data_IF_187161579789
#
_entry.id   IF_187161579789
#
_cell.length_a   1.000
_cell.length_b   1.000
_cell.length_c   1.000
_cell.angle_alpha   90.00
_cell.angle_beta   90.00
_cell.angle_gamma   90.00
#
_symmetry.space_group_name_H-M   'P 1'
#
loop_
_entity.id
_entity.type
_entity.pdbx_description
1 polymer ?
#
# COMPACT_ATOMS: atom_id res chain seq x y z
N UNK A 1 19.79 -6.32 -23.54
CA UNK A 1 19.74 -6.34 -22.74
C UNK A 1 18.32 -6.51 -21.40
N UNK A 2 18.21 -7.45 -20.88
CA UNK A 2 16.97 -7.47 -20.09
C UNK A 2 17.36 -6.80 -18.71
N UNK A 3 17.26 -6.09 -18.23
CA UNK A 3 17.82 -5.35 -16.93
C UNK A 3 17.21 -6.34 -15.88
N UNK A 4 17.95 -7.69 -15.24
CA UNK A 4 17.58 -8.53 -14.67
C UNK A 4 17.09 -7.94 -13.02
N UNK A 5 15.85 -7.09 -12.82
CA UNK A 5 15.57 -6.42 -11.16
C UNK A 5 15.27 -7.50 -10.96
N UNK A 6 16.25 -8.12 -10.02
CA UNK A 6 16.40 -9.06 -8.71
C UNK A 6 16.58 -8.24 -7.65
N UNK A 7 15.34 -7.29 -7.12
CA UNK A 7 15.58 -6.65 -5.89
C UNK A 7 15.36 -7.64 -5.08
N UNK A 8 16.66 -7.64 -4.41
CA UNK A 8 16.80 -8.53 -3.46
C UNK A 8 16.11 -7.89 -2.13
N UNK A 9 14.76 -8.31 -1.93
CA UNK A 9 14.13 -7.93 -1.10
C UNK A 9 14.05 -8.31 0.31
N UNK A 10 14.98 -9.01 0.83
CA UNK A 10 14.91 -10.04 1.90
C UNK A 10 14.62 -9.14 3.06
N UNK A 11 14.77 -7.61 3.44
CA UNK A 11 14.31 -7.27 4.75
C UNK A 11 13.08 -6.00 4.76
N UNK A 12 12.10 -6.28 5.95
CA UNK A 12 11.15 -5.38 5.77
C UNK A 12 11.20 -3.63 5.03
N UNK A 13 12.48 -3.41 5.74
CA UNK A 13 12.73 -2.15 5.38
C UNK A 13 12.66 -1.57 3.99
N UNK A 14 13.13 -2.18 3.21
CA UNK A 14 13.47 -2.17 1.34
C UNK A 14 12.02 -2.13 0.67
N UNK A 15 11.42 -3.28 1.50
CA UNK A 15 9.69 -3.45 1.33
C UNK A 15 9.25 -2.40 1.55
N UNK A 16 9.27 -1.69 2.81
CA UNK A 16 8.50 -0.24 3.29
C UNK A 16 8.98 0.89 2.24
N UNK A 17 10.06 1.10 2.38
CA UNK A 17 10.66 2.42 1.45
C UNK A 17 10.08 2.27 0.30
N UNK A 18 10.45 1.10 -0.39
CA UNK A 18 9.50 0.76 -1.81
C UNK A 18 7.99 0.84 -2.08
N UNK A 19 7.57 0.41 -0.48
CA UNK A 19 5.44 0.80 -1.36
C UNK A 19 5.96 2.45 -1.03
N UNK A 20 6.53 3.09 0.31
CA UNK A 20 5.98 4.52 -0.14
C UNK A 20 6.51 5.63 -1.14
N UNK A 21 7.49 4.54 -1.58
CA UNK A 21 7.70 5.17 -2.87
C UNK A 21 7.23 5.00 -4.31
N UNK A 22 6.43 3.87 -3.88
CA UNK A 22 5.34 3.67 -4.97
C UNK A 22 3.68 4.51 -5.04
N UNK A 23 2.99 4.65 -3.44
CA UNK A 23 2.38 5.43 -3.30
C UNK A 23 2.66 7.12 -3.62
N UNK A 24 4.14 7.67 -3.57
CA UNK A 24 4.63 9.07 -3.77
C UNK A 24 4.06 9.33 -5.15
N UNK A 25 4.63 7.43 -6.14
CA UNK A 25 4.28 8.38 -7.72
C UNK A 25 3.11 8.35 -8.38
N UNK A 26 2.06 7.44 -7.59
CA UNK A 26 0.50 7.13 -7.70
C UNK A 26 -0.01 8.78 -6.89
N UNK A 27 0.71 9.07 -5.90
CA UNK A 27 -0.02 10.35 -5.70
C UNK A 27 0.27 11.75 -6.73
N UNK A 28 1.75 11.30 -7.09
CA UNK A 28 1.93 12.40 -8.57
C UNK A 28 1.35 12.56 -9.56
N UNK A 29 0.81 11.08 -9.79
CA UNK A 29 0.31 10.93 -11.30
C UNK A 29 -1.12 11.52 -10.74
N UNK A 30 -1.98 11.45 -10.21
CA UNK A 30 -3.48 11.65 -9.66
C UNK A 30 -3.63 11.98 -8.28
N UNK A 31 -3.26 13.10 -7.83
CA UNK A 31 -3.42 13.68 -6.07
C UNK A 31 -5.01 13.25 -5.47
N UNK A 32 -5.72 13.83 -6.59
CA UNK A 32 -7.47 13.29 -5.83
C UNK A 32 -7.42 11.89 -5.67
N UNK A 33 -7.56 11.50 -7.05
CA UNK A 33 -7.85 9.71 -6.81
C UNK A 33 -6.76 9.24 -5.68
N UNK A 34 -5.52 9.66 -5.62
CA UNK A 34 -4.88 9.02 -4.41
C UNK A 34 -5.32 9.14 -3.10
N UNK A 35 -5.99 10.15 -2.87
CA UNK A 35 -6.54 11.04 -1.77
C UNK A 35 -7.87 10.13 -0.85
N UNK A 36 -9.15 9.83 -2.34
CA UNK A 36 -10.18 9.08 -2.30
C UNK A 36 -9.54 7.10 -1.94
N UNK A 37 -8.23 6.99 -2.69
CA UNK A 37 -7.99 5.57 -1.87
C UNK A 37 -7.87 5.46 -0.22
N UNK A 38 -8.47 6.44 0.64
CA UNK A 38 -8.19 6.16 1.51
C UNK A 38 -9.38 5.33 1.87
N UNK A 39 -10.49 5.83 1.35
CA UNK A 39 -11.99 5.49 1.57
C UNK A 39 -12.57 4.06 1.24
N UNK A 40 -11.74 3.48 0.49
CA UNK A 40 -11.67 2.10 -0.11
C UNK A 40 -10.79 1.27 0.85
N UNK A 41 -10.28 1.62 1.80
CA UNK A 41 -9.32 0.69 2.22
C UNK A 41 -10.45 0.16 3.66
N UNK A 42 -11.17 -0.53 3.60
CA UNK A 42 -12.40 -1.36 4.67
C UNK A 42 -11.58 -1.88 5.72
N UNK A 43 -10.47 -2.30 5.42
CA UNK A 43 -10.06 -3.18 7.16
C UNK A 43 -9.67 -2.03 8.08
N UNK A 44 -8.89 -1.51 8.41
CA UNK A 44 -8.50 -0.44 9.15
C UNK A 44 -9.67 0.28 9.80
N UNK A 45 -10.84 0.75 8.92
CA UNK A 45 -12.12 1.46 9.34
C UNK A 45 -12.90 -0.11 10.24
N UNK A 46 -13.03 -0.73 9.46
CA UNK A 46 -13.62 -1.91 10.60
C UNK A 46 -13.15 -2.27 11.64
N UNK A 47 -11.55 -2.54 11.83
CA UNK A 47 -10.67 -2.95 13.12
C UNK A 47 -11.42 -1.50 13.88
N UNK A 48 -11.00 -0.76 13.15
CA UNK A 48 -11.08 0.97 14.41
C UNK A 48 -13.11 0.62 14.92
N UNK A 49 -13.89 0.46 13.98
CA UNK A 49 -15.38 0.36 14.67
C UNK A 49 -15.57 -1.28 15.37
N UNK A 50 -14.61 -1.86 15.52
CA UNK A 50 -14.61 -3.23 16.28
C UNK A 50 -14.42 -2.68 17.63
N UNK A 51 -13.27 -1.85 17.49
CA UNK A 51 -12.01 -1.70 19.27
C UNK A 51 -13.15 -0.39 19.68
N UNK A 52 -14.47 0.28 19.07
CA UNK A 52 -15.03 1.68 19.46
C UNK A 52 -16.26 0.70 20.50
N UNK A 53 -16.10 -0.58 20.29
CA UNK A 53 -17.38 -1.29 20.96
C UNK A 53 -18.46 -0.95 20.46
N UNK A 54 -18.57 -0.53 19.04
CA UNK A 54 -20.18 -0.83 18.15
C UNK A 54 -20.49 -2.12 18.29
N UNK A 55 -21.73 -2.27 17.92
CA UNK A 55 -23.00 -2.96 17.78
C UNK A 55 -22.35 -3.69 16.50
N UNK A 56 -22.25 -5.05 17.06
CA UNK A 56 -21.48 -6.46 15.73
C UNK A 56 -20.24 -6.15 15.45
N UNK A 57 -19.56 -4.83 16.26
CA UNK A 57 -18.22 -4.55 15.72
C UNK A 57 -17.11 -5.69 14.73
N UNK A 58 -17.26 -6.88 15.73
CA UNK A 58 -16.40 -8.05 15.53
C UNK A 58 -16.73 -8.48 14.02
N UNK A 59 -18.44 -9.03 14.14
CA UNK A 59 -18.97 -9.71 12.58
C UNK A 59 -18.56 -9.23 11.31
N UNK A 60 -18.82 -7.47 11.88
CA UNK A 60 -18.16 -6.05 10.43
C UNK A 60 -17.46 -6.58 10.34
N UNK A 61 -16.03 -6.73 11.30
CA UNK A 61 -14.21 -6.87 11.14
C UNK A 61 -14.01 -8.15 10.12
N UNK A 62 -15.06 -9.18 10.24
CA UNK A 62 -14.93 -10.79 10.23
C UNK A 62 -15.73 -10.77 8.71
N UNK A 63 -16.70 -10.04 8.31
CA UNK A 63 -17.24 -10.07 7.08
C UNK A 63 -16.39 -9.04 6.18
N UNK A 64 -15.69 -8.01 6.37
CA UNK A 64 -14.65 -7.06 5.69
C UNK A 64 -13.74 -7.41 5.20
N UNK A 65 -12.55 -8.73 6.60
CA UNK A 65 -11.90 -9.67 6.00
C UNK A 65 -12.36 -10.36 5.13
N UNK A 66 -13.35 -11.25 5.36
CA UNK A 66 -13.85 -12.32 4.47
C UNK A 66 -14.48 -11.82 3.04
N UNK A 67 -14.99 -10.63 2.87
CA UNK A 67 -15.19 -10.04 1.61
C UNK A 67 -13.77 -9.93 0.73
N UNK A 68 -12.62 -9.19 1.47
CA UNK A 68 -11.49 -9.20 0.72
C UNK A 68 -10.36 -10.25 0.44
N UNK A 69 -10.68 -11.11 1.28
CA UNK A 69 -9.97 -12.51 1.17
C UNK A 69 -10.53 -13.37 -0.16
N UNK A 70 -12.39 -13.35 -0.18
CA UNK A 70 -12.70 -13.53 -1.64
C UNK A 70 -12.40 -13.11 -2.67
N UNK A 71 -11.85 -12.05 -2.75
CA UNK A 71 -11.93 -10.72 -3.69
C UNK A 71 -10.03 -10.97 -4.67
N UNK A 72 -9.09 -11.31 -3.27
CA UNK A 72 -8.30 -11.31 -3.59
C UNK A 72 -7.71 -12.49 -4.12
N UNK A 73 -8.63 -13.93 -3.56
CA UNK A 73 -8.62 -15.56 -3.94
C UNK A 73 -9.20 -15.11 -5.16
N UNK A 74 -10.15 -14.54 -6.00
CA UNK A 74 -11.39 -15.02 -7.11
C UNK A 74 -10.29 -14.26 -7.72
N UNK A 75 -9.47 -13.11 -7.65
CA UNK A 75 -8.32 -12.57 -8.74
C UNK A 75 -7.14 -13.07 -8.75
N UNK A 76 -6.73 -13.76 -7.91
CA UNK A 76 -5.26 -14.49 -8.32
C UNK A 76 -5.59 -15.87 -8.52
N UNK A 77 -6.63 -16.76 -8.87
CA UNK A 77 -7.50 -18.13 -9.53
C UNK A 77 -7.29 -17.29 -10.84
N UNK A 78 -7.88 -16.21 -10.94
CA UNK A 78 -8.49 -15.49 -12.70
C UNK A 78 -6.91 -15.06 -12.92
N UNK A 79 -6.04 -14.72 -12.64
CA UNK A 79 -4.45 -14.67 -12.96
C UNK A 79 -3.26 -15.82 -13.06
N UNK A 80 -4.10 -16.46 -12.37
CA UNK A 80 -3.19 -17.49 -11.86
C UNK A 80 -1.93 -17.36 -11.33
N UNK A 81 -2.29 -16.48 -10.23
CA UNK A 81 -0.88 -15.93 -9.27
C UNK A 81 -1.04 -16.87 -8.35
N UNK A 82 -0.30 -18.10 -7.92
CA UNK A 82 -0.13 -19.13 -7.03
C UNK A 82 0.71 -18.64 -5.90
N UNK A 83 1.30 -17.73 -6.15
CA UNK A 83 2.11 -17.07 -5.33
C UNK A 83 1.32 -16.25 -4.07
N UNK A 84 0.15 -15.43 -4.66
CA UNK A 84 -0.27 -14.38 -4.44
C UNK A 84 -1.52 -15.67 -3.44
N UNK A 85 -2.33 -16.76 -3.60
CA UNK A 85 -2.40 -17.54 -3.09
C UNK A 85 -1.80 -18.45 -1.66
N UNK A 86 -0.55 -18.15 -1.62
CA UNK A 86 0.31 -18.73 -0.77
C UNK A 86 -0.02 -17.81 0.16
N UNK A 87 0.25 -16.25 -0.20
CA UNK A 87 1.10 -15.18 0.68
C UNK A 87 -0.69 -14.77 1.19
N UNK A 88 -1.61 -15.48 0.88
CA UNK A 88 -3.21 -14.58 1.13
C UNK A 88 -3.46 -14.26 2.81
N UNK A 89 -3.22 -14.86 3.18
CA UNK A 89 -3.19 -14.58 4.89
C UNK A 89 -2.70 -13.35 5.21
N UNK A 90 -1.64 -13.29 4.44
CA UNK A 90 -0.60 -11.99 4.52
C UNK A 90 -1.66 -10.49 4.66
N UNK A 91 -2.48 -10.49 3.61
CA UNK A 91 -3.26 -9.64 3.14
C UNK A 91 -3.67 -8.84 3.79
N UNK A 92 -4.47 -9.03 4.86
CA UNK A 92 -5.17 -8.04 6.06
C UNK A 92 -3.89 -7.52 7.08
N UNK A 93 -2.96 -8.15 7.30
CA UNK A 93 -1.80 -7.05 7.68
C UNK A 93 -1.23 -6.67 6.66
N UNK A 94 -0.95 -6.36 5.82
CA UNK A 94 -0.90 -5.86 4.44
C UNK A 94 -1.86 -4.63 4.12
N UNK A 95 -2.78 -4.35 4.07
CA UNK A 95 -3.97 -3.39 4.19
C UNK A 95 -4.06 -2.53 5.09
N UNK A 96 -4.02 -3.06 6.41
CA UNK A 96 -3.37 -2.62 7.89
C UNK A 96 -2.11 -1.57 7.64
N UNK A 97 -1.52 -2.11 6.98
CA UNK A 97 0.50 -1.68 7.24
C UNK A 97 0.12 0.05 5.64
N UNK A 98 -0.82 -0.43 4.88
CA UNK A 98 -1.17 0.29 3.95
C UNK A 98 -1.89 1.77 4.51
N UNK A 99 -2.38 2.06 4.75
CA UNK A 99 -2.75 3.49 5.49
C UNK A 99 -1.61 4.08 5.90
N UNK A 100 -0.88 3.55 6.79
CA UNK A 100 0.53 4.46 7.16
C UNK A 100 1.54 4.01 6.07
N UNK A 101 1.62 3.62 5.10
CA UNK A 101 1.83 3.84 3.76
C UNK A 101 1.46 5.25 3.33
N UNK A 102 0.36 5.00 3.05
CA UNK A 102 -0.70 6.30 2.56
C UNK A 102 -0.09 7.24 3.02
N UNK A 103 -0.29 7.37 4.55
CA UNK A 103 0.15 8.63 5.10
C UNK A 103 1.51 9.10 4.84
N UNK A 104 2.43 8.32 4.94
CA UNK A 104 4.32 8.11 4.16
C UNK A 104 4.22 8.37 3.23
N UNK A 105 3.46 8.66 2.19
CA UNK A 105 3.85 9.12 0.76
C UNK A 105 3.18 11.13 0.94
N UNK A 106 2.49 11.38 1.88
CA UNK A 106 2.38 12.83 2.25
C UNK A 106 3.53 13.75 3.11
N UNK A 107 4.49 12.42 4.32
CA UNK A 107 5.21 13.15 4.73
C UNK A 107 6.70 12.81 4.02
N UNK A 108 6.88 14.45 3.37
CA UNK A 108 8.24 14.59 2.42
C UNK A 108 8.40 13.93 1.04
N UNK A 109 9.31 15.19 0.99
CA UNK A 109 8.67 14.79 -1.06
C UNK A 109 10.36 15.10 -1.53
N UNK A 110 11.19 13.69 -0.90
CA UNK A 110 13.13 13.67 -1.40
C UNK A 110 12.75 12.48 -2.15
N UNK A 111 13.23 12.19 -3.05
CA UNK A 111 13.25 11.29 -4.32
C UNK A 111 15.17 11.29 -3.77
N UNK A 112 15.68 10.19 -3.54
CA UNK A 112 16.95 9.78 -3.81
C UNK A 112 17.22 9.10 -5.59
N UNK A 113 17.91 9.88 -5.92
CA UNK A 113 18.65 9.39 -7.42
C UNK A 113 19.94 10.07 -7.56
N UNK A 114 20.45 8.68 -7.87
CA UNK A 114 21.59 8.92 -8.13
C UNK A 114 23.10 9.14 -7.40
N UNK A 115 22.76 8.95 -5.88
CA UNK A 115 23.65 9.36 -4.72
C UNK A 115 23.35 11.06 -4.55
N UNK A 116 22.11 11.55 -5.27
CA UNK A 116 21.54 12.72 -4.81
C UNK A 116 20.46 12.99 -4.39
N UNK A 117 19.47 13.57 -3.39
CA UNK A 117 18.41 14.20 -3.07
C UNK A 117 17.57 15.22 -3.94
N UNK A 118 16.96 14.75 -4.69
CA UNK A 118 15.56 15.57 -5.35
C UNK A 118 14.43 15.49 -4.32
N UNK A 119 13.61 16.91 -4.56
CA UNK A 119 12.50 17.19 -3.99
C UNK A 119 11.65 16.80 -5.07
N UNK A 120 10.69 16.42 -5.96
CA UNK A 120 9.49 16.60 -6.65
C UNK A 120 9.13 18.26 -6.30
N UNK A 121 9.06 19.33 -7.77
CA UNK A 121 8.14 20.36 -6.84
C UNK A 121 7.58 20.86 -8.30
N UNK A 122 6.14 20.97 -8.30
CA UNK A 122 5.02 21.19 -9.59
C UNK A 122 5.94 19.91 -10.70
N UNK A 123 6.03 18.66 -10.04
CA UNK A 123 5.90 18.15 -11.51
C UNK A 123 7.87 18.16 -12.06
N UNK A 124 8.63 18.79 -11.17
CA UNK A 124 9.74 19.00 -11.40
C UNK A 124 10.86 18.11 -10.40
N UNK A 125 11.54 17.73 -10.35
CA UNK A 125 12.94 16.72 -9.71
C UNK A 125 13.97 18.43 -9.79
N UNK A 126 13.68 18.83 -8.18
CA UNK A 126 14.63 19.86 -7.90
C UNK A 126 15.72 19.04 -6.93
N UNK A 127 17.03 18.92 -7.12
CA UNK A 127 18.31 19.13 -6.35
C UNK A 127 18.59 19.36 -5.33
N UNK A 128 17.95 19.10 -3.87
CA UNK A 128 18.43 19.57 -2.78
C UNK A 128 19.98 19.67 -2.59
N UNK A 129 20.58 21.16 -2.09
CA UNK A 129 21.94 20.62 -2.27
C UNK A 129 21.94 20.53 -0.68
#
# INVERSE_FOLDING_TARGET
>A
YVAKMSVDRRKFRDWWLHQVYWDRNTKSANPSGFFFTLFIRGIPFALLYAFLGASHGWSVLLGTIGVRLLTAVSNSLFLQDRDGIKGIWLLPLRDLLGIFVWLASFLKRYTYWKGKTFVLKKGKMVEVK
#
